data_IF_901977135452
#
_entry.id   IF_901977135452
#
_cell.length_a   1.000
_cell.length_b   1.000
_cell.length_c   1.000
_cell.angle_alpha   90.00
_cell.angle_beta   90.00
_cell.angle_gamma   90.00
#
_symmetry.space_group_name_H-M   'P 1'
#
loop_
_entity.id
_entity.type
_entity.pdbx_description
1 polymer ?
#
# COMPACT_ATOMS: atom_id res chain seq x y z
N UNK A 1 -13.85 -59.43 30.83
CA UNK A 1 -12.91 -58.35 29.87
C UNK A 1 -13.90 -57.12 29.11
N UNK A 2 -13.18 -56.10 30.07
CA UNK A 2 -13.64 -54.86 29.30
C UNK A 2 -12.95 -54.07 28.35
N UNK A 3 -13.42 -53.78 27.44
CA UNK A 3 -12.10 -52.77 26.32
C UNK A 3 -12.33 -51.55 26.78
N UNK A 4 -10.96 -51.00 27.38
CA UNK A 4 -10.67 -49.59 27.67
C UNK A 4 -10.50 -48.82 25.73
N UNK A 5 -12.06 -48.16 25.60
CA UNK A 5 -11.88 -47.60 23.87
C UNK A 5 -11.40 -45.86 25.15
N UNK A 6 -10.71 -45.36 24.64
CA UNK A 6 -9.54 -44.11 24.36
C UNK A 6 -10.24 -43.60 23.68
N UNK A 7 -10.38 -42.30 23.83
CA UNK A 7 -11.16 -41.56 22.45
C UNK A 7 -9.68 -40.75 22.29
N UNK A 8 -9.53 -40.81 20.79
CA UNK A 8 -8.92 -40.46 19.68
C UNK A 8 -8.77 -39.00 19.84
N UNK A 9 -9.16 -37.95 20.59
CA UNK A 9 -9.57 -36.74 20.27
C UNK A 9 -8.87 -35.42 20.96
N UNK A 10 -7.28 -35.98 20.93
CA UNK A 10 -6.45 -34.55 21.78
C UNK A 10 -5.04 -33.96 20.71
N UNK A 11 -5.12 -34.14 19.68
CA UNK A 11 -3.89 -34.34 18.92
C UNK A 11 -3.68 -32.96 17.98
N UNK A 12 -4.36 -32.65 17.63
CA UNK A 12 -4.49 -31.63 16.57
C UNK A 12 -4.57 -30.46 16.52
N UNK A 13 -5.04 -29.92 17.76
CA UNK A 13 -5.06 -28.16 17.99
C UNK A 13 -3.13 -27.87 18.53
N UNK A 14 -2.61 -29.03 19.49
CA UNK A 14 -1.44 -28.62 19.92
C UNK A 14 -0.11 -28.57 18.59
N UNK A 15 -0.33 -28.87 17.55
CA UNK A 15 0.70 -28.56 16.45
C UNK A 15 0.38 -27.52 15.71
N UNK A 16 -0.98 -26.99 15.35
CA UNK A 16 -1.69 -25.90 15.10
C UNK A 16 -1.03 -24.46 15.79
N UNK A 17 -1.08 -24.67 17.12
CA UNK A 17 -0.39 -23.71 17.81
C UNK A 17 1.05 -23.35 17.84
N UNK A 18 1.71 -24.56 17.59
CA UNK A 18 3.22 -24.00 17.30
C UNK A 18 3.52 -23.73 16.07
N UNK A 19 2.57 -23.33 14.93
CA UNK A 19 3.28 -23.13 13.64
C UNK A 19 2.85 -21.21 13.71
N UNK A 20 2.15 -20.88 14.54
CA UNK A 20 1.30 -19.43 14.70
C UNK A 20 2.38 -18.99 15.32
N UNK A 21 3.53 -17.76 14.52
CA UNK A 21 4.22 -16.87 15.36
C UNK A 21 3.38 -16.00 16.21
N UNK A 22 3.97 -15.48 17.29
CA UNK A 22 3.40 -14.41 18.45
C UNK A 22 3.18 -12.89 17.59
N UNK A 23 1.81 -12.36 17.51
CA UNK A 23 1.97 -10.95 17.09
C UNK A 23 3.00 -10.18 17.54
N UNK A 24 3.27 -10.46 18.42
CA UNK A 24 4.97 -10.03 19.33
C UNK A 24 6.19 -10.06 18.09
N UNK A 25 6.13 -11.30 17.65
CA UNK A 25 6.95 -11.83 16.82
C UNK A 25 6.66 -11.13 15.23
N UNK A 26 5.80 -11.25 14.95
CA UNK A 26 5.39 -10.24 13.71
C UNK A 26 5.54 -8.78 13.68
N UNK A 27 5.43 -8.22 14.85
CA UNK A 27 5.44 -6.63 14.57
C UNK A 27 6.32 -5.97 13.84
N UNK A 28 7.72 -6.47 14.21
CA UNK A 28 9.00 -5.80 13.40
C UNK A 28 8.77 -5.88 12.01
N UNK A 29 8.32 -6.89 11.83
CA UNK A 29 8.02 -7.54 10.00
C UNK A 29 7.38 -6.62 9.63
N UNK A 30 6.09 -6.60 10.20
CA UNK A 30 4.66 -6.07 9.40
C UNK A 30 5.14 -4.21 9.63
N UNK A 31 5.99 -3.69 10.59
CA UNK A 31 6.03 -2.45 10.57
C UNK A 31 7.47 -2.21 9.41
N UNK A 32 7.89 -2.85 9.33
CA UNK A 32 9.07 -2.39 7.90
C UNK A 32 8.22 -2.66 6.99
N UNK A 33 7.69 -3.46 6.80
CA UNK A 33 6.79 -3.38 5.32
C UNK A 33 5.85 -2.38 5.60
N UNK A 34 5.06 -1.40 6.17
CA UNK A 34 4.33 -0.59 5.54
C UNK A 34 5.62 0.74 5.78
N UNK A 35 7.03 0.84 6.69
CA UNK A 35 7.83 1.57 6.05
C UNK A 35 7.79 1.67 4.74
N UNK A 36 8.54 0.40 4.18
CA UNK A 36 8.96 0.32 2.69
C UNK A 36 7.72 0.63 1.67
N UNK A 37 6.35 0.16 2.28
CA UNK A 37 5.69 0.66 1.11
C UNK A 37 4.85 2.12 0.95
N UNK A 38 5.00 2.94 2.55
CA UNK A 38 4.89 4.28 2.83
C UNK A 38 5.82 5.63 1.74
N UNK A 39 6.86 4.50 2.20
CA UNK A 39 8.46 5.71 2.23
C UNK A 39 8.35 6.07 0.66
N UNK A 40 7.65 5.66 -0.59
CA UNK A 40 7.74 5.83 -1.88
C UNK A 40 6.83 7.22 -1.93
N UNK A 41 5.52 7.04 -1.67
CA UNK A 41 4.44 8.41 -1.08
C UNK A 41 4.97 9.05 -0.76
N UNK A 42 5.68 8.63 0.73
CA UNK A 42 5.90 10.52 1.45
C UNK A 42 7.28 11.21 0.94
N UNK A 43 8.24 10.52 0.12
CA UNK A 43 9.13 10.94 -0.60
C UNK A 43 8.69 11.50 -1.91
N UNK A 44 7.38 11.16 -2.99
CA UNK A 44 7.10 11.32 -3.90
C UNK A 44 5.81 12.68 -3.73
N UNK A 45 5.15 12.46 -2.89
CA UNK A 45 3.71 13.61 -2.94
C UNK A 45 4.11 14.78 -2.58
N UNK A 46 5.12 14.79 -1.81
CA UNK A 46 5.62 16.84 -1.77
C UNK A 46 5.98 17.29 -3.03
N UNK A 47 6.28 16.40 -3.83
CA UNK A 47 6.90 17.38 -5.20
C UNK A 47 5.72 17.10 -5.91
N UNK A 48 4.50 16.85 -5.61
CA UNK A 48 3.36 16.99 -6.29
C UNK A 48 2.48 18.67 -5.62
N UNK A 49 3.08 19.63 -5.03
CA UNK A 49 2.91 20.36 -4.85
C UNK A 49 4.24 21.75 -5.37
N UNK A 50 5.05 21.34 -5.99
CA UNK A 50 5.83 21.95 -7.36
C UNK A 50 5.01 22.69 -8.58
N UNK A 51 5.49 23.26 -8.84
CA UNK A 51 5.15 23.91 -10.23
C UNK A 51 5.61 23.80 -11.43
N UNK A 52 6.51 22.75 -11.40
CA UNK A 52 7.20 22.11 -12.56
C UNK A 52 6.56 20.87 -12.35
N UNK A 53 6.02 19.95 -11.50
CA UNK A 53 5.03 18.89 -11.46
C UNK A 53 3.73 19.28 -11.94
N UNK A 54 3.11 20.00 -11.47
CA UNK A 54 1.57 20.37 -11.90
C UNK A 54 1.99 20.94 -14.03
N UNK A 55 3.15 21.46 -14.02
CA UNK A 55 3.30 21.79 -15.23
C UNK A 55 3.20 20.72 -16.51
N UNK A 56 4.26 19.76 -15.89
CA UNK A 56 4.60 18.39 -16.44
C UNK A 56 3.26 18.14 -16.80
N UNK A 57 2.54 17.99 -15.36
CA UNK A 57 0.97 17.07 -15.38
C UNK A 57 -0.09 17.93 -16.29
N UNK A 58 -0.10 18.53 -16.81
CA UNK A 58 -0.91 19.90 -17.27
C UNK A 58 -0.16 19.47 -18.92
N UNK A 59 1.06 19.31 -19.28
CA UNK A 59 1.25 18.87 -20.52
C UNK A 59 1.04 17.32 -21.08
N UNK A 60 0.81 16.31 -20.17
CA UNK A 60 0.34 14.90 -20.13
C UNK A 60 -1.19 15.22 -20.08
N UNK A 61 -1.81 16.06 -20.23
CA UNK A 61 -3.72 16.32 -20.15
C UNK A 61 -3.90 15.92 -19.30
N UNK A 62 -3.41 16.31 -17.95
CA UNK A 62 -4.71 15.92 -16.49
C UNK A 62 -5.13 17.56 -16.24
N UNK A 63 -6.58 17.62 -16.35
CA UNK A 63 -7.56 18.52 -16.03
C UNK A 63 -7.37 19.10 -15.00
N UNK A 64 -7.41 20.52 -15.19
CA UNK A 64 -7.12 21.88 -13.98
C UNK A 64 -5.85 21.10 -13.18
N UNK A 65 -5.13 21.02 -14.11
CA UNK A 65 -3.76 20.29 -13.27
C UNK A 65 -3.10 21.10 -11.83
N UNK A 66 -3.31 22.73 -11.55
CA UNK A 66 -3.32 23.29 -10.72
C UNK A 66 -4.13 23.22 -9.09
N UNK A 67 -5.23 22.15 -9.63
CA UNK A 67 -5.74 21.61 -8.22
C UNK A 67 -5.68 20.73 -8.25
N UNK A 68 -5.75 19.42 -9.26
CA UNK A 68 -6.08 18.36 -9.19
C UNK A 68 -4.58 17.26 -8.91
N UNK A 69 -3.29 17.96 -9.47
CA UNK A 69 -1.55 17.54 -8.70
C UNK A 69 -1.61 17.92 -7.06
N UNK A 70 -1.97 19.21 -6.68
CA UNK A 70 -1.38 19.28 -5.32
C UNK A 70 -2.75 18.20 -4.32
N UNK A 71 -3.72 18.13 -4.88
CA UNK A 71 -5.11 17.13 -4.19
C UNK A 71 -4.34 15.91 -4.43
N UNK A 72 -3.60 15.51 -5.76
CA UNK A 72 -3.75 14.02 -5.21
C UNK A 72 -1.94 13.69 -4.56
N UNK A 73 -1.09 14.91 -4.60
CA UNK A 73 0.13 14.68 -3.41
C UNK A 73 -0.57 14.73 -2.35
N UNK A 74 -1.34 15.62 -2.03
CA UNK A 74 -2.23 15.49 -0.13
C UNK A 74 -2.65 13.94 0.09
N UNK A 75 -3.54 13.48 -0.97
CA UNK A 75 -3.88 11.67 -0.49
C UNK A 75 -2.93 11.29 -0.76
N UNK A 76 -1.86 11.22 -1.38
CA UNK A 76 -0.72 10.38 -1.17
C UNK A 76 0.18 10.31 -0.23
N UNK A 77 0.14 11.69 0.53
CA UNK A 77 1.07 11.82 1.80
C UNK A 77 0.32 11.28 3.01
N UNK A 78 -0.77 11.55 3.22
CA UNK A 78 -2.15 11.51 4.32
C UNK A 78 -2.25 10.21 4.34
N UNK A 79 -2.46 9.11 2.78
CA UNK A 79 -2.67 8.09 3.28
C UNK A 79 -1.04 7.27 3.28
N UNK A 80 -0.30 7.62 2.94
CA UNK A 80 1.20 7.39 3.48
C UNK A 80 1.22 7.20 4.73
N UNK A 81 1.14 8.72 5.53
CA UNK A 81 1.25 8.64 6.93
C UNK A 81 0.05 7.76 7.76
N UNK A 82 -0.87 7.66 7.28
CA UNK A 82 -2.13 6.71 7.80
C UNK A 82 -1.26 5.12 7.98
N UNK A 83 -0.83 4.63 6.59
CA UNK A 83 -0.41 3.63 6.45
C UNK A 83 0.58 3.59 7.53
N UNK A 84 1.77 4.13 7.41
CA UNK A 84 3.30 4.10 8.29
C UNK A 84 2.40 3.90 9.83
N UNK A 85 1.78 4.58 10.47
CA UNK A 85 1.85 4.59 11.68
C UNK A 85 0.61 3.67 12.40
N UNK A 86 0.27 3.57 11.21
CA UNK A 86 -0.87 1.72 11.30
C UNK A 86 -2.54 2.68 12.36
N UNK A 87 -2.60 3.87 11.63
CA UNK A 87 -3.71 4.84 12.40
C UNK A 87 -4.79 4.82 11.46
N UNK A 88 -5.72 4.00 11.33
CA UNK A 88 -7.04 3.90 10.37
C UNK A 88 -6.50 3.69 8.97
N UNK A 89 -5.10 2.56 8.82
CA UNK A 89 -4.60 2.03 8.15
C UNK A 89 -5.06 2.25 6.59
N UNK A 90 -6.50 1.43 6.92
CA UNK A 90 -7.36 1.25 6.19
C UNK A 90 -7.99 2.41 5.36
N UNK A 91 -8.23 2.82 5.73
CA UNK A 91 -8.97 4.81 5.06
C UNK A 91 -7.59 4.93 4.12
N UNK A 92 -6.14 5.47 5.20
CA UNK A 92 -4.91 5.56 4.70
C UNK A 92 -4.92 4.47 3.20
N UNK A 93 -4.89 3.16 3.32
CA UNK A 93 -4.79 2.59 2.02
C UNK A 93 -5.91 2.84 1.20
N UNK A 94 -7.08 3.07 1.02
CA UNK A 94 -8.05 3.70 0.14
C UNK A 94 -7.53 4.64 -0.67
N UNK A 95 -7.22 5.88 0.56
CA UNK A 95 -6.80 6.82 -0.19
C UNK A 95 -4.96 7.07 -1.34
N UNK A 96 -4.27 6.08 -1.34
CA UNK A 96 -3.26 5.01 -1.76
C UNK A 96 -3.69 4.75 -3.20
N UNK A 97 -4.88 4.05 -2.66
CA UNK A 97 -5.68 3.34 -4.26
C UNK A 97 -6.35 4.42 -5.21
N UNK A 98 -7.05 5.57 -4.35
CA UNK A 98 -7.28 6.79 -5.61
C UNK A 98 -6.35 6.67 -5.76
N UNK A 99 -5.41 7.28 -5.68
CA UNK A 99 -4.21 8.54 -5.89
C UNK A 99 -4.09 7.42 -6.80
N UNK A 100 -3.35 5.99 -6.96
CA UNK A 100 -2.89 5.25 -7.71
C UNK A 100 -3.46 5.07 -8.97
N UNK A 101 -4.66 4.82 -8.44
CA UNK A 101 -5.69 5.04 -9.70
C UNK A 101 -6.31 6.01 -10.74
N UNK A 102 -6.11 7.40 -10.18
CA UNK A 102 -5.72 8.49 -11.01
C UNK A 102 -4.48 8.74 -11.52
N UNK A 103 -3.31 8.60 -10.72
CA UNK A 103 -2.05 9.06 -11.63
C UNK A 103 -1.43 8.03 -12.46
N UNK A 104 -1.67 6.55 -12.13
CA UNK A 104 -0.80 5.81 -13.19
C UNK A 104 -1.27 5.96 -14.25
N UNK A 105 -2.62 6.03 -14.82
CA UNK A 105 -2.94 6.14 -16.36
C UNK A 105 -2.75 7.07 -17.02
N UNK A 106 -2.90 8.17 -16.18
CA UNK A 106 -2.72 9.69 -16.75
C UNK A 106 -0.83 9.93 -17.19
N UNK A 107 -0.39 9.73 -16.20
CA UNK A 107 1.21 9.76 -16.29
C UNK A 107 2.26 8.41 -16.91
N UNK A 108 1.82 7.53 -16.71
CA UNK A 108 2.64 6.39 -17.69
C UNK A 108 1.61 6.08 -18.35
N UNK A 109 1.51 6.56 -20.05
CA UNK A 109 0.71 6.05 -21.26
C UNK A 109 2.04 5.41 -21.88
N UNK A 110 2.64 3.91 -21.33
CA UNK A 110 3.41 3.29 -22.03
C UNK A 110 2.84 3.55 -23.90
N UNK A 111 1.33 2.97 -24.16
CA UNK A 111 0.88 2.74 -24.94
C UNK A 111 0.85 3.54 -26.31
N UNK A 112 1.23 4.64 -25.89
CA UNK A 112 1.35 6.23 -26.93
C UNK A 112 2.76 6.29 -27.15
N UNK A 113 3.50 5.36 -26.32
CA UNK A 113 5.07 5.81 -26.82
C UNK A 113 5.53 5.07 -27.87
N UNK A 114 6.65 5.68 -28.62
CA UNK A 114 7.42 5.02 -30.14
C UNK A 114 8.33 4.74 -29.71
N UNK A 115 9.29 6.15 -28.98
CA UNK A 115 10.99 5.52 -28.68
C UNK A 115 10.78 4.44 -27.48
N UNK A 116 11.46 3.49 -28.22
CA UNK A 116 11.65 2.03 -27.47
C UNK A 116 12.41 2.35 -25.95
N UNK A 117 13.14 3.15 -25.64
CA UNK A 117 13.78 3.53 -24.06
C UNK A 117 12.90 3.92 -23.06
N UNK A 118 12.04 4.96 -23.57
CA UNK A 118 10.94 5.64 -23.46
C UNK A 118 9.50 4.89 -23.11
N UNK A 119 9.09 3.71 -23.91
CA UNK A 119 8.26 2.95 -23.86
C UNK A 119 8.54 2.01 -22.41
N UNK A 120 9.98 1.31 -22.32
CA UNK A 120 10.45 0.34 -21.46
C UNK A 120 10.20 0.99 -19.81
N UNK A 121 10.80 2.48 -19.74
CA UNK A 121 10.78 3.48 -18.33
C UNK A 121 9.42 3.33 -18.00
N UNK A 122 8.21 3.67 -19.27
CA UNK A 122 6.75 4.14 -18.93
C UNK A 122 5.96 2.93 -18.44
N UNK A 123 6.39 2.01 -19.15
CA UNK A 123 5.76 0.57 -18.24
C UNK A 123 5.96 0.15 -17.17
N UNK A 124 7.75 0.34 -17.25
CA UNK A 124 8.15 -0.48 -15.48
C UNK A 124 7.65 0.42 -14.64
N UNK A 125 7.45 1.86 -15.32
CA UNK A 125 6.73 2.80 -13.58
C UNK A 125 4.91 2.53 -13.83
N UNK A 126 4.38 2.65 -15.09
CA UNK A 126 2.93 1.74 -14.72
C UNK A 126 3.14 0.55 -13.83
N UNK A 127 4.00 -0.65 -14.35
CA UNK A 127 3.83 -1.77 -13.24
C UNK A 127 4.48 -1.67 -11.75
N UNK A 128 5.26 -0.75 -11.65
CA UNK A 128 5.42 -0.54 -10.45
C UNK A 128 4.15 0.04 -9.43
N UNK A 129 3.53 1.04 -10.41
CA UNK A 129 2.05 1.90 -9.80
C UNK A 129 1.42 0.58 -9.54
N UNK A 130 1.13 -0.29 -10.22
CA UNK A 130 -0.14 -1.78 -10.43
C UNK A 130 0.44 -2.89 -9.24
N UNK A 131 1.55 -2.87 -8.61
CA UNK A 131 2.59 -3.82 -7.77
C UNK A 131 1.96 -2.79 -5.80
N UNK A 132 2.09 -1.26 -6.56
CA UNK A 132 2.14 -0.33 -5.04
C UNK A 132 0.15 -0.68 -5.27
N UNK A 133 -0.38 -0.65 -5.84
CA UNK A 133 -1.99 -0.94 -5.84
C UNK A 133 -2.35 -2.21 -5.21
N UNK A 134 -1.72 -3.12 -5.81
CA UNK A 134 -2.06 -4.07 -4.84
C UNK A 134 -1.47 -4.25 -3.62
N UNK A 135 -0.65 -4.00 -3.27
CA UNK A 135 0.00 -3.78 -1.88
C UNK A 135 -1.34 -2.68 -0.97
N UNK A 136 -1.87 -1.83 -1.57
CA UNK A 136 -2.29 -1.01 -0.86
C UNK A 136 -4.01 -1.69 -0.86
N UNK A 137 -4.45 -2.83 -1.63
CA UNK A 137 -5.48 -3.46 -1.76
C UNK A 137 -5.56 -4.03 -0.70
N UNK A 138 -4.21 -4.86 -0.17
CA UNK A 138 -4.05 -6.00 0.95
C UNK A 138 -4.70 -5.13 1.93
N UNK A 139 -3.34 -3.71 2.36
CA UNK A 139 -3.63 -3.29 3.64
C UNK A 139 -4.68 -2.49 3.55
N UNK A 140 -6.02 -2.15 2.96
CA UNK A 140 -7.65 -1.76 2.72
C UNK A 140 -7.71 -3.13 3.49
N UNK A 141 -7.64 -4.26 3.09
CA UNK A 141 -8.48 -5.58 3.79
C UNK A 141 -7.81 -5.88 5.42
N UNK A 142 -6.66 -6.03 5.17
CA UNK A 142 -5.72 -6.74 6.41
C UNK A 142 -5.79 -5.98 7.53
N UNK A 143 -5.75 -4.01 6.94
CA UNK A 143 -5.93 -3.34 8.32
C UNK A 143 -4.45 -3.18 8.79
N UNK A 144 -4.03 -2.22 9.99
CA UNK A 144 -2.77 -1.98 10.34
C UNK A 144 -1.64 -3.18 10.84
N UNK A 145 -2.34 -3.89 11.41
CA UNK A 145 -1.68 -5.69 11.91
C UNK A 145 -1.16 -5.13 13.38
N UNK A 146 -0.07 -5.91 13.92
CA UNK A 146 0.62 -5.79 14.77
C UNK A 146 1.80 -4.24 14.99
N UNK A 147 1.38 -3.54 16.00
CA UNK A 147 3.14 -2.32 16.31
C UNK A 147 2.48 -1.03 15.39
N UNK A 148 0.79 -0.96 15.85
CA UNK A 148 0.16 -0.04 15.53
C UNK A 148 -0.25 1.38 15.98
N UNK A 149 -0.81 2.20 15.68
CA UNK A 149 -1.52 3.38 16.64
C UNK A 149 -2.98 2.14 17.14
N UNK A 150 -4.10 1.35 16.37
CA UNK A 150 -5.31 1.38 16.26
C UNK A 150 -5.14 0.12 17.15
N UNK A 151 -3.77 -0.31 17.50
CA UNK A 151 -4.03 -1.65 18.63
C UNK A 151 -4.07 -0.90 19.90
N UNK A 152 -3.06 0.22 20.09
CA UNK A 152 -2.86 0.59 21.27
C UNK A 152 -4.22 1.22 21.99
N UNK A 153 -5.03 1.41 21.37
CA UNK A 153 -6.67 2.25 21.86
C UNK A 153 -7.90 1.20 22.36
N UNK A 154 -7.44 -0.71 22.23
CA UNK A 154 -8.27 -1.82 22.37
C UNK A 154 -7.35 -2.38 23.39
#
# INVERSE_FOLDING_TARGET
MAANSQPISARPTAIVSAVNPSAAALGPVVFVGRLFFALIFLMSGPRHFMSQTIAYAASQGVPMASIIVPISGALAVLGALSVLLGYRARIGAWLIVLFLLGVTPMMHKFWIVTDPMMYQIQFIMFMKNLSMLGGALFISQMGSGPWSLDKRGR
#
